data_IF_036689439285
#
_entry.id   IF_036689439285
#
_cell.length_a   1.000
_cell.length_b   1.000
_cell.length_c   1.000
_cell.angle_alpha   90.00
_cell.angle_beta   90.00
_cell.angle_gamma   90.00
#
_symmetry.space_group_name_H-M   'P 1'
#
loop_
_entity.id
_entity.type
_entity.pdbx_description
1 polymer ?
#
# COMPACT_ATOMS: atom_id res chain seq x y z
N UNK A 1 -11.68 7.02 8.89
CA UNK A 1 -10.01 7.27 9.56
C UNK A 1 -9.38 8.14 10.05
N UNK A 2 -8.89 9.04 10.57
CA UNK A 2 -7.85 10.24 10.68
C UNK A 2 -6.59 9.86 9.68
N UNK A 3 -5.84 10.25 9.99
CA UNK A 3 -4.80 10.28 9.22
C UNK A 3 -3.79 9.44 9.54
N UNK A 4 -3.60 9.30 11.21
CA UNK A 4 -3.09 8.74 12.04
C UNK A 4 -2.95 7.37 11.95
N UNK A 5 -4.28 7.43 12.38
CA UNK A 5 -5.24 5.89 11.72
C UNK A 5 -5.02 4.86 10.95
N UNK A 6 -4.77 5.64 9.83
CA UNK A 6 -4.51 5.45 8.38
C UNK A 6 -2.97 4.72 8.26
N UNK A 7 -2.39 5.67 8.80
CA UNK A 7 -0.84 5.61 8.71
C UNK A 7 -0.40 4.20 9.69
N UNK A 8 -1.15 3.51 11.20
CA UNK A 8 -1.18 2.62 11.90
C UNK A 8 -1.50 1.64 10.93
N UNK A 9 -2.80 1.72 10.65
CA UNK A 9 -3.17 0.51 9.74
C UNK A 9 -2.28 -0.03 8.50
N UNK A 10 -1.22 0.86 7.81
CA UNK A 10 -0.68 0.76 6.79
C UNK A 10 0.65 0.01 7.15
N UNK A 11 0.97 0.57 8.13
CA UNK A 11 2.41 0.34 8.92
C UNK A 11 1.93 -1.18 9.48
N UNK A 12 1.16 -1.35 9.82
CA UNK A 12 0.59 -2.92 10.44
C UNK A 12 0.70 -4.12 9.41
N UNK A 13 1.14 -3.94 8.37
CA UNK A 13 0.90 -5.03 7.41
C UNK A 13 2.42 -5.18 7.00
N UNK A 14 2.78 -5.98 7.17
CA UNK A 14 4.85 -6.72 7.39
C UNK A 14 5.02 -6.75 5.70
N UNK A 15 4.68 -5.99 4.72
CA UNK A 15 4.94 -6.08 3.51
C UNK A 15 6.63 -6.21 2.82
N UNK A 16 6.95 -6.93 4.01
CA UNK A 16 8.75 -6.87 3.54
C UNK A 16 9.13 -7.11 2.54
N UNK A 17 10.57 -6.68 1.56
CA UNK A 17 10.42 -7.03 0.07
C UNK A 17 10.67 -8.59 -0.01
N UNK A 18 10.29 -9.00 -1.55
CA UNK A 18 10.40 -10.21 -1.28
C UNK A 18 8.70 -11.15 -0.66
N UNK A 19 8.61 -10.57 -0.22
CA UNK A 19 7.07 -11.34 0.16
C UNK A 19 6.04 -11.23 -0.33
N UNK A 20 4.75 -11.61 -0.44
CA UNK A 20 3.34 -11.56 -1.00
C UNK A 20 3.08 -10.22 -0.38
N UNK A 21 2.51 -9.55 -1.08
CA UNK A 21 2.24 -8.34 -0.59
C UNK A 21 0.18 -7.99 -1.02
N UNK A 22 -0.43 -9.36 -0.85
CA UNK A 22 -1.60 -9.10 -1.36
C UNK A 22 -2.62 -8.37 -0.02
N UNK A 23 -2.42 -8.48 1.46
CA UNK A 23 -2.85 -7.96 2.29
C UNK A 23 -3.26 -6.38 2.17
N UNK A 24 -1.79 -5.50 2.51
CA UNK A 24 -2.06 -4.26 1.76
C UNK A 24 -2.40 -3.84 0.60
N UNK A 25 -2.32 -4.34 -0.34
CA UNK A 25 -3.01 -4.43 -1.60
C UNK A 25 -4.37 -3.52 -1.71
N UNK A 26 -4.74 -5.43 -0.92
CA UNK A 26 -6.17 -5.07 -1.33
C UNK A 26 -6.86 -4.09 0.10
N UNK A 27 -6.34 -3.80 0.92
CA UNK A 27 -6.57 -3.07 1.99
C UNK A 27 -6.89 -1.35 1.31
N UNK A 28 -5.47 -1.13 0.79
CA UNK A 28 -5.69 0.28 -0.33
C UNK A 28 -6.46 0.38 -1.32
N UNK A 29 -6.63 -0.74 -1.69
CA UNK A 29 -7.61 -0.77 -3.15
C UNK A 29 -9.07 -1.07 -2.52
N UNK A 30 -9.86 -1.21 -1.42
CA UNK A 30 -10.81 -1.24 -0.71
C UNK A 30 -10.68 0.21 -0.24
N UNK A 31 -10.34 0.77 0.68
CA UNK A 31 -10.07 2.43 1.26
C UNK A 31 -10.27 3.23 0.05
N UNK A 32 -9.36 3.39 -1.03
CA UNK A 32 -9.53 4.06 -2.35
C UNK A 32 -10.61 4.03 -3.37
N UNK A 33 -11.49 2.61 -3.43
CA UNK A 33 -12.60 2.71 -4.10
C UNK A 33 -13.86 2.96 -3.11
N UNK A 34 -13.89 2.90 -2.04
CA UNK A 34 -14.68 3.80 -1.04
C UNK A 34 -15.06 5.32 -0.82
N UNK A 35 -13.44 5.24 -1.08
CA UNK A 35 -13.70 7.07 -1.22
C UNK A 35 -13.95 7.26 -2.40
N UNK A 36 -14.48 6.39 -3.57
CA UNK A 36 -14.38 6.97 -4.58
C UNK A 36 -13.74 7.12 -5.59
N UNK A 37 -12.13 6.73 -5.85
CA UNK A 37 -11.07 6.62 -6.79
C UNK A 37 -11.57 5.36 -7.61
N UNK A 38 -10.90 5.52 -8.80
CA UNK A 38 -10.80 3.97 -9.57
C UNK A 38 -9.51 3.35 -9.68
N UNK A 39 -9.40 2.20 -9.30
CA UNK A 39 -8.53 1.74 -8.92
C UNK A 39 -8.12 -0.03 -10.04
N UNK A 40 -6.86 0.11 -10.24
CA UNK A 40 -6.02 -0.69 -11.34
C UNK A 40 -5.55 -1.51 -10.23
N UNK A 41 -5.09 -2.87 -10.44
CA UNK A 41 -4.44 -3.80 -9.83
C UNK A 41 -3.16 -4.61 -10.97
N UNK A 42 -2.07 -4.08 -10.46
CA UNK A 42 -1.38 -4.47 -11.47
C UNK A 42 -0.47 -5.67 -11.17
N UNK A 43 -0.87 -6.94 -10.82
CA UNK A 43 -0.14 -8.25 -10.68
C UNK A 43 1.34 -8.26 -11.51
N UNK A 44 2.39 -8.04 -10.65
CA UNK A 44 3.56 -8.20 -10.93
C UNK A 44 3.61 -9.48 -11.90
N UNK A 45 5.20 -9.91 -12.53
CA UNK A 45 5.82 -10.87 -12.73
C UNK A 45 5.64 -12.28 -12.31
N UNK A 46 5.86 -12.16 -10.77
CA UNK A 46 6.35 -13.40 -9.62
C UNK A 46 5.04 -13.77 -9.65
N UNK A 47 3.77 -13.06 -9.93
CA UNK A 47 2.39 -13.33 -9.27
C UNK A 47 1.57 -13.17 -7.88
N UNK A 48 3.04 -12.96 -6.90
CA UNK A 48 2.48 -12.49 -5.82
C UNK A 48 2.77 -11.24 -4.97
N UNK A 49 2.94 -10.71 -5.90
CA UNK A 49 3.48 -9.03 -5.68
C UNK A 49 2.19 -8.49 -6.78
N UNK A 50 1.83 -7.10 -6.23
CA UNK A 50 0.79 -6.12 -7.11
C UNK A 50 1.26 -4.87 -7.16
N UNK A 51 0.92 -4.07 -7.56
CA UNK A 51 1.43 -2.47 -7.78
C UNK A 51 -0.19 -2.30 -7.98
N UNK A 52 -0.50 -0.89 -7.34
CA UNK A 52 -1.78 -0.14 -7.50
C UNK A 52 -1.53 1.14 -8.33
N UNK A 53 -2.61 1.11 -9.39
CA UNK A 53 -2.29 2.98 -10.21
C UNK A 53 -4.20 3.04 -9.62
N UNK A 54 -3.89 4.18 -8.51
CA UNK A 54 -5.47 4.99 -8.18
C UNK A 54 -5.50 5.95 -8.68
N UNK A 55 -6.87 6.40 -9.37
CA UNK A 55 -7.09 7.82 -9.96
C UNK A 55 -7.90 8.30 -9.40
N UNK A 56 -8.09 9.67 -9.09
CA UNK A 56 -8.86 10.47 -8.53
C UNK A 56 -9.49 11.76 -9.30
N UNK A 57 -10.54 11.82 -9.97
CA UNK A 57 -10.88 12.48 -10.96
C UNK A 57 -10.99 11.89 -12.36
N UNK A 58 -11.21 13.05 -12.92
CA UNK A 58 -11.45 12.34 -14.40
C UNK A 58 -9.36 11.84 -15.64
N UNK A 59 -10.17 10.58 -15.71
CA UNK A 59 -8.40 10.48 -16.34
C UNK A 59 -8.02 10.92 -17.70
N UNK A 60 -8.61 11.66 -18.21
CA UNK A 60 -8.64 12.23 -19.74
C UNK A 60 -7.61 14.17 -19.08
N UNK A 61 -7.80 14.40 -17.69
CA UNK A 61 -7.33 15.72 -17.12
C UNK A 61 -6.12 15.29 -17.22
N UNK A 62 -5.20 16.83 -17.03
CA UNK A 62 -3.90 17.19 -17.09
C UNK A 62 -3.70 16.66 -15.53
N UNK A 63 -3.06 16.11 -14.96
CA UNK A 63 -2.96 16.19 -13.34
C UNK A 63 -1.61 15.67 -13.16
N UNK A 64 -1.12 15.30 -11.84
CA UNK A 64 0.08 14.83 -10.92
C UNK A 64 0.07 12.96 -10.61
N UNK A 65 1.29 12.99 -10.94
CA UNK A 65 2.01 11.29 -10.49
C UNK A 65 1.99 11.79 -9.43
N UNK A 66 1.68 11.01 -8.39
CA UNK A 66 2.38 10.99 -6.88
C UNK A 66 3.33 9.27 -6.99
N UNK A 67 4.14 8.74 -6.74
CA UNK A 67 4.35 7.81 -7.01
C UNK A 67 5.21 7.09 -5.53
N UNK A 68 5.07 5.83 -5.19
CA UNK A 68 5.26 5.72 -3.75
C UNK A 68 5.49 4.15 -3.68
N UNK A 69 6.25 3.06 -2.98
CA UNK A 69 6.25 1.70 -2.64
C UNK A 69 5.69 1.37 -1.58
N UNK A 70 4.79 -0.12 -1.32
CA UNK A 70 5.02 -0.44 -0.53
C UNK A 70 5.32 -1.61 0.75
N UNK A 71 6.21 -1.94 -0.28
CA UNK A 71 7.43 -2.80 0.34
C UNK A 71 8.55 -2.14 1.32
N UNK A 72 8.84 -2.69 2.30
CA UNK A 72 9.84 -2.31 3.38
C UNK A 72 11.16 -3.40 3.32
N UNK A 73 12.15 -2.85 4.23
CA UNK A 73 13.40 -3.83 4.36
C UNK A 73 12.91 -4.61 5.61
N UNK A 74 13.30 -5.81 5.87
CA UNK A 74 13.16 -6.69 7.34
C UNK A 74 13.84 -5.96 8.43
N UNK A 75 12.30 -5.93 9.21
CA UNK A 75 12.74 -5.11 10.59
C UNK A 75 13.12 -5.75 11.53
N UNK A 76 13.94 -6.98 12.13
CA UNK A 76 14.38 -8.28 13.06
C UNK A 76 15.73 -7.69 13.71
N UNK A 77 15.94 -6.26 13.70
CA UNK A 77 16.70 -6.20 14.33
C UNK A 77 16.87 -5.95 16.36
N UNK A 78 17.77 -6.29 16.68
CA UNK A 78 17.80 -6.21 18.74
C UNK A 78 17.11 -4.93 19.25
N UNK A 79 17.46 -4.32 18.40
CA UNK A 79 17.08 -2.69 18.98
C UNK A 79 15.90 -1.82 18.66
N UNK A 80 14.86 -2.35 18.29
CA UNK A 80 13.46 -2.34 18.39
C UNK A 80 13.12 -2.75 19.83
N UNK A 81 12.63 -1.54 20.50
CA UNK A 81 11.89 -1.09 21.38
C UNK A 81 10.09 -1.81 21.36
N UNK A 82 9.76 -1.92 20.07
CA UNK A 82 8.78 -2.61 20.39
C UNK A 82 8.36 -3.27 18.86
N UNK A 83 7.31 -4.08 18.78
CA UNK A 83 7.07 -4.98 17.38
C UNK A 83 7.36 -3.66 16.58
N UNK A 84 7.67 -3.83 15.00
CA UNK A 84 7.90 -2.61 14.65
C UNK A 84 6.93 -2.83 13.32
N UNK A 85 5.55 -3.69 13.53
CA UNK A 85 4.46 -3.77 12.73
C UNK A 85 3.17 -3.44 13.56
N UNK A 86 3.37 -2.90 14.47
CA UNK A 86 2.13 -2.50 15.76
C UNK A 86 2.07 -0.74 15.71
#
# INVERSE_FOLDING_TARGET
>A
MNVEEILARLIAFPSVVGAPNGAIVDWVREYCEAAGAEVTVLRGPEGDRSNLFVTIGARRARGYILSGHMDVVPAGEREWHSDPFV
#
